data_IF_557071453186
#
_entry.id   IF_557071453186
#
_cell.length_a   1.000
_cell.length_b   1.000
_cell.length_c   1.000
_cell.angle_alpha   90.00
_cell.angle_beta   90.00
_cell.angle_gamma   90.00
#
_symmetry.space_group_name_H-M   'P 1'
#
loop_
_entity.id
_entity.type
_entity.pdbx_description
1 polymer ?
#
# COMPACT_ATOMS: atom_id res chain seq x y z
N UNK A 1 19.97 7.89 -26.04
CA UNK A 1 19.04 7.15 -26.92
C UNK A 1 18.36 5.40 -26.68
N UNK A 2 19.46 4.52 -26.82
CA UNK A 2 19.75 3.26 -27.01
C UNK A 2 19.27 2.70 -25.66
N UNK A 3 19.92 3.22 -24.29
CA UNK A 3 19.13 2.59 -23.08
C UNK A 3 18.14 3.06 -22.51
N UNK A 4 17.40 4.39 -22.53
CA UNK A 4 15.97 4.08 -22.75
C UNK A 4 14.87 3.65 -23.40
N UNK A 5 14.99 3.39 -24.51
CA UNK A 5 14.69 2.62 -25.98
C UNK A 5 14.75 1.37 -24.99
N UNK A 6 15.46 0.68 -24.36
CA UNK A 6 16.09 -0.72 -23.51
C UNK A 6 15.61 -0.91 -22.52
N UNK A 7 15.34 0.09 -22.16
CA UNK A 7 14.60 -0.37 -20.50
C UNK A 7 13.24 -0.13 -20.63
N UNK A 8 12.60 1.19 -21.46
CA UNK A 8 11.42 0.44 -21.90
C UNK A 8 10.74 -0.61 -22.52
N UNK A 9 11.91 -1.15 -23.70
CA UNK A 9 11.23 -2.76 -24.48
C UNK A 9 11.73 -3.65 -22.95
N UNK A 10 12.36 -3.65 -22.22
CA UNK A 10 11.91 -4.65 -21.19
C UNK A 10 10.69 -4.64 -20.44
N UNK A 11 10.40 -3.34 -19.93
CA UNK A 11 9.25 -2.98 -19.21
C UNK A 11 7.80 -3.47 -19.85
N UNK A 12 8.22 -3.72 -21.75
CA UNK A 12 7.11 -3.81 -22.40
C UNK A 12 6.84 -5.19 -22.50
N UNK A 13 8.40 -6.11 -21.76
CA UNK A 13 8.19 -7.23 -22.39
C UNK A 13 7.78 -8.00 -20.90
N UNK A 14 7.78 -7.57 -19.74
CA UNK A 14 7.62 -7.99 -18.67
C UNK A 14 8.91 -7.65 -17.92
N UNK A 15 9.74 -7.91 -18.33
CA UNK A 15 11.12 -8.68 -17.74
C UNK A 15 11.52 -6.89 -16.60
N UNK A 16 11.31 -5.72 -16.50
CA UNK A 16 11.48 -5.16 -15.88
C UNK A 16 10.07 -4.43 -15.49
N UNK A 17 10.09 -4.72 -14.14
CA UNK A 17 8.90 -4.05 -13.37
C UNK A 17 9.60 -3.48 -11.94
N UNK A 18 9.54 -1.98 -11.66
CA UNK A 18 9.66 -1.22 -11.03
C UNK A 18 8.95 -1.35 -10.39
N UNK A 19 8.93 -0.88 -8.94
CA UNK A 19 8.25 -1.59 -7.60
C UNK A 19 8.21 -0.30 -6.56
N UNK A 20 7.00 0.05 -6.17
CA UNK A 20 6.69 1.58 -5.85
C UNK A 20 5.84 1.11 -4.22
N UNK A 21 6.13 1.89 -3.03
CA UNK A 21 5.91 1.54 -2.16
C UNK A 21 5.63 2.79 -1.30
N UNK A 22 4.46 3.25 -1.09
CA UNK A 22 3.75 4.38 -0.29
C UNK A 22 2.76 4.04 1.04
N UNK A 23 2.98 4.73 2.05
CA UNK A 23 2.31 4.67 2.85
C UNK A 23 1.78 6.15 3.40
N UNK A 24 0.44 6.16 3.47
CA UNK A 24 -0.52 6.90 3.98
C UNK A 24 -1.09 6.73 5.56
N UNK A 25 -1.55 7.92 6.14
CA UNK A 25 -1.53 8.04 7.81
C UNK A 25 -2.38 8.57 7.91
N UNK A 26 -3.66 8.46 8.34
CA UNK A 26 -5.07 9.50 8.94
C UNK A 26 -4.51 9.69 10.07
N UNK A 27 -5.07 11.19 10.21
CA UNK A 27 -5.24 11.72 11.48
C UNK A 27 -6.52 11.93 11.90
N UNK A 28 -7.31 11.67 12.51
CA UNK A 28 -8.69 11.91 12.98
C UNK A 28 -8.16 12.75 14.64
N UNK A 29 -8.47 13.81 14.32
CA UNK A 29 -8.50 14.29 15.90
C UNK A 29 -9.74 13.56 16.70
N UNK A 30 -9.30 12.94 17.68
CA UNK A 30 -9.86 11.96 18.77
C UNK A 30 -10.49 13.23 19.67
N UNK A 31 -11.78 13.33 19.65
CA UNK A 31 -12.61 14.38 20.35
C UNK A 31 -13.42 13.39 21.52
N UNK A 32 -12.73 13.25 22.91
CA UNK A 32 -13.19 12.45 24.19
C UNK A 32 -14.69 11.97 23.66
N UNK A 33 -14.59 10.72 24.28
CA UNK A 33 -16.45 9.75 24.21
C UNK A 33 -17.36 10.57 24.12
N UNK A 34 -18.25 10.42 23.03
CA UNK A 34 -19.53 9.83 22.74
C UNK A 34 -19.65 9.97 21.12
N UNK A 35 -20.24 8.63 20.66
CA UNK A 35 -19.91 8.31 19.26
C UNK A 35 -21.28 9.23 18.44
N UNK A 36 -20.74 9.53 17.34
CA UNK A 36 -21.51 9.58 16.00
C UNK A 36 -22.32 11.18 15.86
N UNK A 37 -22.86 11.62 16.84
CA UNK A 37 -23.62 13.38 16.45
C UNK A 37 -22.60 14.46 16.44
N UNK A 38 -21.28 14.07 16.57
CA UNK A 38 -20.49 15.42 16.24
C UNK A 38 -19.87 15.10 15.08
N UNK A 39 -19.42 13.81 14.30
CA UNK A 39 -18.84 13.63 12.72
C UNK A 39 -19.63 14.27 11.94
N UNK A 40 -20.76 13.78 11.70
CA UNK A 40 -21.44 14.87 10.92
C UNK A 40 -21.59 16.30 10.97
N UNK A 41 -21.51 16.71 12.73
CA UNK A 41 -21.98 18.47 13.09
C UNK A 41 -19.78 18.81 12.89
N UNK A 42 -19.11 18.15 12.87
CA UNK A 42 -17.62 18.17 12.24
C UNK A 42 -17.49 18.52 10.73
N UNK A 43 -18.03 17.04 10.24
CA UNK A 43 -17.91 17.24 8.35
C UNK A 43 -18.97 18.22 8.25
N UNK A 44 -20.27 18.91 8.77
CA UNK A 44 -21.21 19.25 8.61
C UNK A 44 -20.34 21.11 8.50
N UNK A 45 -19.81 20.94 9.35
CA UNK A 45 -18.74 22.23 10.00
C UNK A 45 -17.50 22.74 8.82
N UNK A 46 -17.15 21.53 9.02
CA UNK A 46 -16.13 21.28 7.08
C UNK A 46 -16.44 21.58 6.16
N UNK A 47 -17.91 21.42 5.80
CA UNK A 47 -18.37 21.71 4.89
C UNK A 47 -19.22 22.94 4.36
N UNK A 48 -19.72 23.72 5.50
CA UNK A 48 -19.98 25.12 5.88
C UNK A 48 -19.05 25.93 6.31
N UNK A 49 -17.56 25.19 6.79
CA UNK A 49 -16.72 25.81 6.43
C UNK A 49 -15.84 25.78 5.01
N UNK A 50 -15.98 24.83 4.22
CA UNK A 50 -15.75 25.66 2.47
C UNK A 50 -16.29 26.10 2.45
N UNK A 51 -18.28 25.93 1.95
CA UNK A 51 -18.73 26.75 2.03
C UNK A 51 -18.79 28.17 2.47
N UNK A 52 -18.31 28.23 3.28
CA UNK A 52 -17.72 29.81 4.19
C UNK A 52 -16.41 30.82 3.53
N UNK A 53 -15.43 29.28 3.05
CA UNK A 53 -14.33 29.62 2.51
C UNK A 53 -14.55 30.84 1.25
N UNK A 54 -15.86 29.83 0.66
CA UNK A 54 -15.96 30.59 -0.30
C UNK A 54 -16.79 32.03 -0.34
N UNK A 55 -16.97 32.44 0.82
CA UNK A 55 -17.52 33.24 1.16
C UNK A 55 -17.55 33.94 2.50
N UNK A 56 -16.24 35.10 2.69
CA UNK A 56 -16.92 36.22 3.83
C UNK A 56 -16.97 35.51 5.25
N UNK A 57 -15.80 34.94 6.04
CA UNK A 57 -15.37 34.90 7.58
C UNK A 57 -13.90 34.80 7.82
N UNK A 58 -12.83 35.46 7.41
CA UNK A 58 -11.72 35.31 7.22
C UNK A 58 -10.61 35.05 8.15
N UNK A 59 -10.71 35.58 9.88
CA UNK A 59 -9.61 35.87 10.67
C UNK A 59 -10.27 34.26 11.78
N UNK A 60 -11.28 34.03 12.59
CA UNK A 60 -11.55 33.31 13.82
C UNK A 60 -11.55 31.83 12.62
N UNK A 61 -11.84 31.47 11.67
CA UNK A 61 -12.23 30.39 10.74
C UNK A 61 -10.06 30.13 11.18
N UNK A 62 -9.83 30.75 9.95
CA UNK A 62 -7.95 30.69 9.94
C UNK A 62 -7.59 29.97 10.76
N UNK A 63 -7.57 30.59 12.36
CA UNK A 63 -7.02 30.51 13.49
C UNK A 63 -7.23 28.99 13.89
N UNK A 64 -8.54 28.76 13.88
CA UNK A 64 -9.05 27.24 14.35
C UNK A 64 -8.26 26.37 13.29
N UNK A 65 -8.58 26.40 12.03
CA UNK A 65 -7.74 25.45 10.97
C UNK A 65 -6.40 25.34 11.41
N UNK A 66 -5.58 26.55 11.19
CA UNK A 66 -4.00 26.42 11.86
C UNK A 66 -4.14 25.74 12.94
N UNK A 67 -4.62 25.83 14.27
CA UNK A 67 -4.74 25.34 15.30
C UNK A 67 -4.85 23.47 14.85
N UNK A 68 -5.88 23.06 13.98
CA UNK A 68 -6.38 21.98 13.90
C UNK A 68 -4.71 21.11 12.89
N UNK A 69 -4.62 22.04 11.90
CA UNK A 69 -3.43 21.30 10.61
C UNK A 69 -2.10 21.41 12.00
N UNK A 70 -1.92 22.03 13.18
CA UNK A 70 -0.50 22.10 14.32
C UNK A 70 -0.79 20.94 15.06
N UNK A 71 -1.57 20.68 15.35
CA UNK A 71 -2.29 19.36 16.10
C UNK A 71 -1.68 18.44 14.93
N UNK A 72 -2.26 18.13 13.74
CA UNK A 72 -2.49 16.97 12.84
C UNK A 72 -1.30 16.49 12.58
N UNK A 73 0.10 17.90 12.67
CA UNK A 73 1.29 17.60 12.39
C UNK A 73 1.99 17.32 13.72
N UNK A 74 1.86 17.34 14.94
CA UNK A 74 3.20 17.53 15.71
C UNK A 74 2.27 16.21 16.61
N UNK A 75 0.99 15.95 16.77
CA UNK A 75 -0.02 14.86 17.19
C UNK A 75 -0.11 13.25 16.18
N UNK A 76 -0.38 13.85 14.58
CA UNK A 76 -0.37 13.01 13.83
C UNK A 76 0.79 12.74 13.44
N UNK A 77 1.53 13.37 12.34
CA UNK A 77 2.75 13.35 11.51
C UNK A 77 4.00 13.03 12.31
N UNK A 78 4.60 13.51 13.37
CA UNK A 78 5.44 13.50 14.06
C UNK A 78 5.41 12.02 14.87
N UNK A 79 4.09 11.94 15.36
CA UNK A 79 3.93 10.74 15.70
C UNK A 79 3.86 9.53 15.52
N UNK A 80 3.17 9.48 13.87
CA UNK A 80 3.88 8.42 13.32
C UNK A 80 5.32 8.22 12.60
N UNK A 81 6.16 9.74 12.49
CA UNK A 81 7.21 9.47 11.81
C UNK A 81 7.99 8.34 13.14
N UNK A 82 7.81 8.90 14.06
CA UNK A 82 8.24 7.92 15.05
C UNK A 82 8.01 6.64 15.13
N UNK A 83 6.71 6.44 14.90
CA UNK A 83 6.54 4.56 15.11
C UNK A 83 7.50 4.42 14.03
N UNK A 84 7.15 4.72 12.30
CA UNK A 84 7.82 3.99 11.39
C UNK A 84 9.33 4.12 11.45
N UNK A 85 10.04 5.20 11.39
CA UNK A 85 11.56 5.18 11.81
C UNK A 85 12.00 4.58 13.36
N UNK A 86 11.76 4.87 14.62
CA UNK A 86 12.19 4.41 15.17
C UNK A 86 11.87 2.94 15.92
N UNK A 87 10.43 2.14 15.94
CA UNK A 87 9.28 0.92 15.99
C UNK A 87 9.77 -0.45 15.17
N UNK A 88 9.52 0.46 14.06
CA UNK A 88 9.42 -0.16 12.87
C UNK A 88 10.63 -0.36 11.77
N UNK A 89 11.79 0.46 12.47
CA UNK A 89 12.72 0.57 11.91
C UNK A 89 13.11 0.99 10.04
N UNK A 90 11.65 1.20 9.84
CA UNK A 90 11.47 1.22 8.03
C UNK A 90 12.32 2.98 7.98
N UNK A 91 13.17 2.75 6.58
CA UNK A 91 13.11 3.82 5.75
C UNK A 91 12.50 4.65 4.85
N UNK A 92 11.63 5.47 5.84
CA UNK A 92 11.00 6.46 5.50
C UNK A 92 11.16 7.81 4.92
N UNK A 93 10.56 8.07 3.85
CA UNK A 93 10.72 9.34 3.43
C UNK A 93 9.69 9.97 2.97
N UNK A 94 9.23 11.10 3.62
CA UNK A 94 7.78 11.81 3.26
C UNK A 94 7.86 12.59 2.13
N UNK A 95 6.89 12.46 1.68
CA UNK A 95 6.38 13.00 0.16
C UNK A 95 5.78 14.35 0.52
N UNK A 96 6.99 15.41 -0.65
CA UNK A 96 6.74 16.78 -0.73
C UNK A 96 4.90 16.81 -1.17
N UNK A 97 4.63 18.36 -1.53
CA UNK A 97 3.15 18.37 -1.92
C UNK A 97 2.81 18.04 -3.35
N UNK A 98 4.15 18.41 -4.11
CA UNK A 98 4.31 17.85 -5.73
C UNK A 98 4.45 16.48 -5.29
N UNK A 99 5.52 15.64 -4.76
CA UNK A 99 5.22 14.03 -4.48
C UNK A 99 3.27 13.82 -4.42
N UNK A 100 3.04 14.44 -3.52
CA UNK A 100 1.60 13.56 -3.09
C UNK A 100 0.86 14.01 -4.67
N UNK A 101 0.65 15.09 -5.03
CA UNK A 101 0.31 15.50 -6.72
C UNK A 101 0.70 14.65 -7.57
N UNK A 102 1.85 14.08 -7.62
CA UNK A 102 2.45 13.69 -8.73
C UNK A 102 1.82 11.88 -8.35
N UNK A 103 1.89 11.86 -7.20
CA UNK A 103 1.10 10.50 -7.04
C UNK A 103 -0.16 10.07 -7.33
N UNK A 104 -1.69 11.06 -6.86
CA UNK A 104 -2.17 11.08 -7.33
C UNK A 104 -2.63 11.65 -8.90
N UNK A 105 -1.95 12.21 -9.86
CA UNK A 105 -2.13 12.18 -10.84
C UNK A 105 -2.14 11.15 -11.76
N UNK A 106 -0.42 10.47 -11.13
CA UNK A 106 0.03 9.43 -11.88
C UNK A 106 -1.34 8.29 -11.77
N UNK A 107 -1.72 8.13 -11.19
CA UNK A 107 -3.18 7.08 -10.53
C UNK A 107 -4.24 7.47 -11.50
N UNK A 108 -4.81 8.56 -11.66
CA UNK A 108 -5.60 8.83 -12.79
C UNK A 108 -5.51 9.49 -14.36
N UNK A 109 -4.25 10.38 -14.24
CA UNK A 109 -4.65 10.85 -15.88
C UNK A 109 -2.86 10.05 -16.18
N UNK A 110 -3.14 10.13 -17.95
CA UNK A 110 -1.65 9.37 -18.36
C UNK A 110 -0.64 10.53 -18.65
N UNK A 111 -1.13 12.15 -18.82
CA UNK A 111 0.01 12.58 -18.81
C UNK A 111 0.92 13.69 -17.84
N UNK A 112 1.50 14.32 -18.53
CA UNK A 112 2.66 15.12 -17.10
C UNK A 112 1.91 15.81 -15.86
N UNK A 113 2.32 15.24 -14.92
CA UNK A 113 1.01 16.37 -13.80
C UNK A 113 1.67 17.41 -14.06
N UNK A 114 0.18 18.70 -13.82
CA UNK A 114 0.60 20.03 -13.81
C UNK A 114 1.55 20.15 -12.28
N UNK A 115 1.46 21.63 -12.05
CA UNK A 115 1.77 22.30 -10.54
C UNK A 115 0.76 21.85 -10.10
N UNK A 116 0.97 21.88 -8.55
CA UNK A 116 0.08 21.86 -7.45
C UNK A 116 -1.08 22.90 -7.21
N UNK A 117 -2.30 23.04 -7.95
CA UNK A 117 -3.36 23.83 -7.95
C UNK A 117 -3.54 24.76 -6.78
N UNK A 118 -3.35 24.03 -5.59
CA UNK A 118 -3.83 24.76 -4.25
C UNK A 118 -2.76 23.92 -2.73
N UNK A 119 -2.21 25.14 -2.79
CA UNK A 119 -1.34 24.51 -1.41
C UNK A 119 -1.73 25.31 0.07
N UNK A 120 -1.56 24.53 1.11
CA UNK A 120 -1.47 25.13 2.75
C UNK A 120 -0.22 25.26 3.04
N UNK A 121 0.99 25.82 3.54
CA UNK A 121 1.79 26.16 4.23
C UNK A 121 1.71 26.27 5.86
N UNK A 122 1.97 25.54 6.48
CA UNK A 122 1.97 25.65 7.85
C UNK A 122 3.51 25.54 8.54
N UNK A 123 3.56 26.92 9.12
CA UNK A 123 4.72 26.80 9.65
C UNK A 123 4.79 27.13 11.51
N UNK A 124 5.67 27.69 12.15
CA UNK A 124 5.71 27.96 13.58
C UNK A 124 5.32 29.59 13.37
N UNK A 125 5.26 30.60 12.47
CA UNK A 125 4.48 31.67 12.26
C UNK A 125 3.46 31.54 11.01
N UNK A 126 4.11 31.08 10.85
CA UNK A 126 3.38 31.22 9.00
C UNK A 126 1.91 30.24 8.46
N UNK A 127 1.00 31.09 8.44
CA UNK A 127 -0.53 30.22 7.63
C UNK A 127 -1.01 30.52 6.00
N UNK A 128 -0.47 30.23 5.16
CA UNK A 128 -0.48 30.46 4.19
C UNK A 128 -0.73 29.70 3.02
N UNK A 129 -1.68 30.44 2.33
CA UNK A 129 -2.62 29.62 1.21
C UNK A 129 -2.10 30.12 -0.24
N UNK A 130 -1.52 29.51 -0.78
CA UNK A 130 -0.67 29.40 -2.04
C UNK A 130 -2.44 28.72 -3.36
N UNK A 131 -3.04 30.15 -3.57
CA UNK A 131 -3.61 29.40 -4.87
C UNK A 131 -3.22 29.42 -6.21
N UNK A 132 -2.64 28.69 -6.80
CA UNK A 132 -2.05 28.91 -8.12
C UNK A 132 -3.06 28.43 -9.32
N UNK A 133 -4.22 28.00 -9.38
CA UNK A 133 -5.27 27.19 -9.81
C UNK A 133 -7.01 27.66 -9.25
N UNK A 134 -7.69 28.45 -9.44
CA UNK A 134 -8.96 28.59 -8.91
C UNK A 134 -9.98 27.22 -8.90
N UNK A 135 -9.58 26.15 -9.72
CA UNK A 135 -10.08 24.81 -9.96
C UNK A 135 -10.10 24.00 -8.70
N UNK A 136 -10.77 22.97 -8.31
CA UNK A 136 -10.53 22.41 -7.56
C UNK A 136 -9.70 21.37 -8.01
N UNK A 137 -8.83 20.52 -7.00
CA UNK A 137 -7.87 19.66 -7.35
C UNK A 137 -8.58 18.53 -8.03
N UNK A 138 -9.96 17.91 -7.28
CA UNK A 138 -10.61 17.14 -7.45
C UNK A 138 -10.82 17.04 -9.32
N UNK A 139 -11.58 18.26 -9.14
CA UNK A 139 -11.98 18.46 -10.93
C UNK A 139 -10.79 18.48 -12.35
N UNK A 140 -9.67 19.51 -11.74
CA UNK A 140 -8.65 18.87 -12.81
C UNK A 140 -7.74 17.70 -12.61
N UNK A 141 -8.15 16.61 -11.50
CA UNK A 141 -7.07 15.43 -11.48
C UNK A 141 -8.36 14.12 -12.38
N UNK A 142 -9.61 14.65 -13.11
CA UNK A 142 -10.25 14.35 -13.80
C UNK A 142 -10.75 14.78 -14.88
N UNK A 143 -10.03 16.00 -15.39
CA UNK A 143 -10.51 16.84 -16.57
C UNK A 143 -9.95 15.85 -17.85
N UNK A 144 -8.99 15.27 -17.73
CA UNK A 144 -7.64 14.32 -19.14
C UNK A 144 -8.86 13.14 -19.32
N UNK A 145 -8.75 12.20 -18.50
CA UNK A 145 -9.77 11.02 -18.51
C UNK A 145 -10.65 10.47 -17.56
N UNK A 146 -12.05 10.51 -17.43
CA UNK A 146 -13.00 10.79 -16.25
C UNK A 146 -12.90 8.61 -16.39
N UNK A 147 -13.24 8.33 -15.57
CA UNK A 147 -12.90 6.91 -14.82
C UNK A 147 -14.26 6.33 -15.27
N UNK A 148 -13.95 5.68 -16.50
CA UNK A 148 -15.38 5.14 -16.84
C UNK A 148 -15.82 3.59 -15.81
N UNK A 149 -16.84 2.78 -15.38
CA UNK A 149 -16.74 1.91 -14.51
C UNK A 149 -18.44 1.04 -14.89
N UNK A 150 -18.17 -0.15 -14.58
CA UNK A 150 -19.39 -1.52 -14.28
C UNK A 150 -19.29 -2.09 -13.14
N UNK A 151 -19.99 -2.60 -12.69
CA UNK A 151 -20.64 -3.32 -11.14
C UNK A 151 -18.78 -4.49 -11.17
N UNK A 152 -18.20 -4.37 -12.59
CA UNK A 152 -17.71 -5.78 -11.93
C UNK A 152 -15.90 -4.84 -12.05
N UNK A 153 -15.80 -4.05 -12.99
CA UNK A 153 -14.31 -3.72 -13.62
C UNK A 153 -14.73 -1.80 -13.09
N UNK A 154 -13.36 -1.51 -13.11
CA UNK A 154 -13.29 0.36 -13.03
C UNK A 154 -12.30 0.26 -14.61
N UNK A 155 -12.54 1.31 -15.60
CA UNK A 155 -11.71 1.70 -16.61
C UNK A 155 -11.04 3.25 -16.31
N UNK A 156 -9.71 3.00 -16.11
CA UNK A 156 -9.01 4.47 -16.02
C UNK A 156 -7.26 4.30 -16.48
N UNK A 157 -7.19 5.06 -17.20
CA UNK A 157 -6.31 5.66 -18.45
C UNK A 157 -5.99 4.71 -19.38
N UNK A 158 -7.49 4.08 -19.87
CA UNK A 158 -7.81 2.92 -20.89
C UNK A 158 -7.44 1.90 -20.83
N UNK A 159 -6.81 1.59 -19.23
CA UNK A 159 -6.84 -0.05 -18.50
C UNK A 159 -8.63 -0.33 -17.30
N UNK A 160 -9.05 -1.80 -17.77
CA UNK A 160 -9.38 -2.06 -17.11
C UNK A 160 -9.12 -2.84 -15.90
N UNK A 161 -9.42 -2.53 -14.20
CA UNK A 161 -9.16 -3.31 -13.20
C UNK A 161 -10.60 -3.75 -12.62
N UNK A 162 -9.32 -4.73 -12.17
CA UNK A 162 -10.04 -5.96 -11.21
C UNK A 162 -10.03 -5.76 -10.30
N UNK A 163 -10.86 -5.90 -9.30
CA UNK A 163 -10.44 -5.25 -7.65
C UNK A 163 -10.81 -6.99 -7.26
N UNK A 164 -9.86 -7.45 -6.56
CA UNK A 164 -9.65 -8.56 -5.86
C UNK A 164 -10.13 -8.17 -3.88
N UNK A 165 -10.42 -9.46 -3.27
CA UNK A 165 -10.39 -9.23 -2.06
C UNK A 165 -10.10 -10.52 -1.07
N UNK A 166 -9.69 -10.45 -0.01
CA UNK A 166 -10.16 -11.83 1.16
C UNK A 166 -11.10 -11.93 1.57
N UNK A 167 -11.57 -13.30 1.51
CA UNK A 167 -12.83 -13.80 1.82
C UNK A 167 -12.40 -14.42 3.09
N UNK A 168 -11.63 -15.40 2.81
CA UNK A 168 -11.08 -15.82 3.96
C UNK A 168 -9.35 -15.74 4.63
N UNK A 169 -9.15 -15.76 5.75
CA UNK A 169 -7.98 -15.89 6.74
C UNK A 169 -7.08 -16.85 6.02
N UNK A 170 -5.67 -16.28 5.74
CA UNK A 170 -4.89 -17.58 5.63
C UNK A 170 -4.65 -18.29 6.87
N UNK A 171 -4.30 -19.51 6.84
CA UNK A 171 -3.93 -20.51 7.99
C UNK A 171 -2.66 -20.00 8.86
N UNK A 172 -2.13 -18.71 8.68
CA UNK A 172 -0.71 -18.79 9.56
C UNK A 172 0.65 -18.57 8.53
N UNK A 173 1.44 -18.60 9.13
CA UNK A 173 2.96 -18.93 8.67
C UNK A 173 3.85 -19.80 8.86
N UNK A 174 4.63 -20.36 8.28
CA UNK A 174 5.55 -21.53 8.73
C UNK A 174 6.27 -20.54 9.25
N UNK A 175 6.95 -19.26 9.31
CA UNK A 175 7.67 -18.78 9.93
C UNK A 175 7.72 -16.99 9.31
N UNK A 176 8.46 -15.91 9.87
CA UNK A 176 8.29 -14.67 10.20
C UNK A 176 8.77 -13.72 8.76
N UNK A 177 9.62 -14.59 8.16
CA UNK A 177 10.20 -14.51 6.70
C UNK A 177 9.33 -14.65 5.44
N UNK A 178 8.60 -16.22 5.53
CA UNK A 178 6.94 -16.35 4.76
C UNK A 178 5.66 -15.06 5.40
N UNK A 179 6.24 -14.78 6.67
CA UNK A 179 5.32 -13.71 6.87
C UNK A 179 5.15 -12.54 6.31
N UNK A 180 6.86 -12.06 6.41
CA UNK A 180 6.69 -10.81 5.40
C UNK A 180 6.44 -10.56 4.09
N UNK A 181 7.13 -11.79 3.65
CA UNK A 181 6.98 -11.86 2.32
C UNK A 181 5.55 -12.61 1.88
N UNK A 182 4.64 -12.82 2.36
CA UNK A 182 3.29 -13.07 1.54
C UNK A 182 3.04 -12.43 0.48
N UNK A 183 2.55 -11.26 0.70
CA UNK A 183 2.18 -10.09 -0.41
C UNK A 183 2.91 -10.24 -1.27
N UNK A 184 4.32 -10.27 -0.95
CA UNK A 184 5.47 -10.07 -1.84
C UNK A 184 5.53 -11.07 -3.27
N UNK A 185 5.83 -12.53 -2.55
CA UNK A 185 5.49 -13.54 -3.46
C UNK A 185 4.27 -13.60 -4.57
N UNK A 186 3.59 -12.96 -4.16
CA UNK A 186 2.57 -12.95 -5.57
C UNK A 186 3.12 -11.74 -6.16
N UNK A 187 3.58 -10.32 -6.02
CA UNK A 187 3.85 -9.48 -6.78
C UNK A 187 5.54 -9.81 -7.74
N UNK A 188 6.17 -10.75 -6.53
CA UNK A 188 7.46 -11.46 -7.81
C UNK A 188 7.11 -12.30 -8.60
N UNK A 189 6.24 -12.78 -8.77
CA UNK A 189 5.72 -13.66 -9.85
C UNK A 189 5.90 -12.55 -11.55
N UNK A 190 6.38 -13.50 -12.69
CA UNK A 190 6.33 -13.49 -13.83
C UNK A 190 4.97 -12.89 -14.48
N UNK A 191 3.72 -13.50 -13.83
CA UNK A 191 2.67 -13.49 -14.59
C UNK A 191 1.71 -12.15 -14.17
N UNK A 192 2.35 -11.77 -12.35
CA UNK A 192 1.98 -10.62 -11.86
C UNK A 192 1.88 -9.18 -12.34
N UNK A 193 1.69 -8.69 -13.45
CA UNK A 193 2.18 -7.32 -14.01
C UNK A 193 1.11 -6.73 -13.53
N UNK A 194 1.92 -5.15 -13.86
CA UNK A 194 0.80 -3.67 -13.43
C UNK A 194 -0.52 -3.73 -12.09
N UNK A 195 0.28 -4.73 -11.03
CA UNK A 195 -1.09 -5.34 -10.09
C UNK A 195 -0.37 -4.28 -8.89
N UNK A 196 -1.28 -3.51 -8.07
CA UNK A 196 -1.46 -2.79 -6.95
C UNK A 196 -1.69 -3.11 -5.98
N UNK A 197 -1.24 -3.63 -4.28
CA UNK A 197 -2.23 -4.10 -3.07
C UNK A 197 -1.84 -2.77 -2.16
N UNK A 198 -3.15 -2.59 -1.60
CA UNK A 198 -3.47 -1.49 -0.61
C UNK A 198 -3.87 -2.24 0.12
N UNK A 199 -3.21 -2.01 1.44
CA UNK A 199 -3.65 -2.77 2.63
C UNK A 199 -4.01 -1.54 3.88
N UNK A 200 -5.15 -1.49 4.08
CA UNK A 200 -5.85 -0.45 5.52
C UNK A 200 -5.76 -1.42 6.77
N UNK A 201 -5.09 -0.66 7.78
CA UNK A 201 -4.97 -1.31 9.08
C UNK A 201 -5.98 -0.33 9.93
N UNK A 202 -6.49 -1.09 10.56
CA UNK A 202 -7.38 0.14 11.54
C UNK A 202 -7.47 -0.07 13.17
N UNK A 203 -6.96 0.38 14.10
CA UNK A 203 -7.12 -0.79 15.53
C UNK A 203 -8.58 -0.73 16.15
N UNK A 204 -8.49 -1.91 16.66
CA UNK A 204 -10.28 -2.16 16.91
C UNK A 204 -10.32 -2.43 18.12
N UNK A 205 -11.41 -1.99 18.67
CA UNK A 205 -11.79 -1.69 19.91
C UNK A 205 -11.40 -2.66 21.13
N UNK A 206 -10.81 -2.73 21.94
CA UNK A 206 -10.00 -3.79 22.47
C UNK A 206 -11.29 -4.47 23.47
N UNK A 207 -12.05 -3.91 24.38
CA UNK A 207 -13.05 -4.11 25.27
C UNK A 207 -14.18 -5.24 24.05
N UNK A 208 -14.32 -4.33 23.03
CA UNK A 208 -15.44 -4.94 22.33
C UNK A 208 -15.22 -6.39 21.72
N UNK A 209 -13.73 -6.78 21.59
CA UNK A 209 -13.20 -7.75 20.40
C UNK A 209 -12.83 -8.96 21.84
N UNK A 210 -12.42 -8.37 23.22
CA UNK A 210 -12.12 -9.59 24.32
C UNK A 210 -13.80 -9.84 24.62
N UNK A 211 -15.06 -9.12 24.57
CA UNK A 211 -16.14 -9.97 24.60
C UNK A 211 -16.81 -10.74 23.20
N UNK A 212 -16.75 -9.88 21.75
CA UNK A 212 -16.70 -10.99 20.82
C UNK A 212 -15.75 -12.60 20.78
N UNK A 213 -14.53 -12.25 21.10
CA UNK A 213 -14.07 -13.42 20.87
C UNK A 213 -14.35 -14.64 22.19
N UNK A 214 -14.78 -13.94 23.43
CA UNK A 214 -15.15 -14.96 24.80
C UNK A 214 -16.60 -15.25 24.03
N UNK A 215 -17.46 -14.83 23.59
CA UNK A 215 -18.59 -14.77 22.90
C UNK A 215 -18.74 -16.27 21.60
N UNK A 216 -17.19 -15.70 20.67
CA UNK A 216 -17.30 -17.20 20.05
C UNK A 216 -17.30 -18.53 20.18
N UNK A 217 -16.01 -18.24 21.56
CA UNK A 217 -15.08 -19.56 22.11
C UNK A 217 -16.63 -20.43 22.90
N UNK A 218 -17.22 -19.48 23.69
CA UNK A 218 -18.79 -20.10 23.96
C UNK A 218 -19.39 -20.90 22.83
N UNK A 219 -19.84 -20.00 22.26
CA UNK A 219 -20.35 -20.72 20.94
C UNK A 219 -20.07 -21.75 20.11
N UNK A 220 -19.13 -22.45 20.21
CA UNK A 220 -17.94 -23.29 19.87
C UNK A 220 -17.64 -24.36 20.82
N UNK A 221 -17.67 -23.76 21.48
CA UNK A 221 -17.98 -25.33 22.66
C UNK A 221 -19.20 -25.53 23.63
N UNK A 222 -20.60 -24.69 22.86
CA UNK A 222 -21.39 -25.27 23.29
C UNK A 222 -21.90 -25.96 21.53
N UNK A 223 -21.36 -25.52 20.91
CA UNK A 223 -21.87 -26.70 19.44
C UNK A 223 -21.17 -28.18 19.76
N UNK A 224 -19.41 -28.02 20.43
CA UNK A 224 -18.89 -29.00 20.17
C UNK A 224 -19.41 -30.01 21.45
N UNK A 225 -20.19 -29.52 22.78
CA UNK A 225 -20.51 -30.36 23.97
C UNK A 225 -22.55 -30.98 22.98
N UNK A 226 -22.80 -29.73 22.21
CA UNK A 226 -24.21 -30.53 21.84
C UNK A 226 -23.89 -31.95 20.83
N UNK A 227 -23.07 -31.35 20.09
CA UNK A 227 -23.16 -32.65 18.72
C UNK A 227 -21.85 -33.44 19.15
N UNK A 228 -21.62 -33.87 20.67
CA UNK A 228 -20.92 -35.02 21.37
C UNK A 228 -22.12 -35.62 21.86
N UNK A 229 -23.15 -35.08 21.59
CA UNK A 229 -24.29 -36.06 21.92
C UNK A 229 -24.81 -36.86 20.57
N UNK A 230 -24.04 -36.65 19.38
CA UNK A 230 -24.21 -37.47 18.26
C UNK A 230 -22.90 -37.97 17.77
N UNK A 231 -22.86 -39.01 17.22
CA UNK A 231 -21.31 -39.47 17.50
C UNK A 231 -20.78 -38.96 16.26
N UNK A 232 -20.40 -37.92 15.67
CA UNK A 232 -19.88 -37.69 14.73
C UNK A 232 -18.85 -36.38 15.51
N UNK A 233 -17.72 -37.17 16.04
CA UNK A 233 -16.59 -36.22 15.99
C UNK A 233 -15.73 -35.42 14.79
N UNK A 234 -16.67 -34.16 14.44
CA UNK A 234 -16.06 -33.59 13.43
C UNK A 234 -14.89 -32.67 13.75
N UNK A 235 -13.56 -33.02 13.69
CA UNK A 235 -12.65 -32.45 13.91
C UNK A 235 -12.42 -30.87 13.63
N UNK A 236 -13.19 -30.21 12.45
CA UNK A 236 -12.89 -29.11 12.59
C UNK A 236 -13.57 -28.06 13.32
N UNK A 237 -14.33 -29.14 14.03
CA UNK A 237 -14.91 -28.01 15.17
C UNK A 237 -14.13 -27.97 16.84
N UNK A 238 -13.43 -28.87 16.81
CA UNK A 238 -12.44 -29.14 17.91
C UNK A 238 -11.58 -28.32 17.04
N UNK A 239 -10.64 -27.74 16.22
CA UNK A 239 -9.89 -27.51 15.58
C UNK A 239 -9.73 -25.53 15.68
N UNK A 240 -11.71 -25.53 15.38
CA UNK A 240 -11.93 -24.10 15.79
C UNK A 240 -11.85 -23.65 17.02
N UNK A 241 -12.32 -24.30 18.24
CA UNK A 241 -12.62 -24.14 19.49
C UNK A 241 -10.82 -23.78 20.52
N UNK A 242 -10.05 -25.12 19.49
CA UNK A 242 -9.14 -24.74 19.99
C UNK A 242 -8.55 -23.58 19.49
N UNK A 243 -8.19 -22.80 17.74
CA UNK A 243 -8.04 -21.64 17.45
C UNK A 243 -8.42 -20.48 18.19
N UNK A 244 -10.16 -20.92 18.89
CA UNK A 244 -10.70 -19.67 19.39
C UNK A 244 -9.54 -19.46 21.19
N UNK A 245 -9.74 -20.10 21.52
CA UNK A 245 -8.68 -20.65 22.73
C UNK A 245 -7.38 -19.53 22.84
N UNK A 246 -6.84 -20.34 21.63
CA UNK A 246 -5.20 -19.93 21.38
C UNK A 246 -5.40 -18.25 21.19
N UNK A 247 -6.52 -17.76 20.28
CA UNK A 247 -6.71 -16.27 20.29
C UNK A 247 -7.19 -15.73 21.75
N UNK A 248 -7.84 -16.32 22.31
CA UNK A 248 -8.19 -15.45 23.44
C UNK A 248 -6.72 -15.25 24.81
N UNK A 249 -5.60 -16.54 24.50
CA UNK A 249 -4.77 -16.46 25.94
C UNK A 249 -3.83 -15.51 24.82
N UNK A 250 -4.00 -15.26 23.26
CA UNK A 250 -2.98 -14.17 22.61
C UNK A 250 -2.95 -12.88 22.97
N UNK A 251 -4.42 -12.45 23.18
CA UNK A 251 -5.25 -11.08 23.63
C UNK A 251 -5.02 -10.99 25.09
N UNK A 252 -4.91 -11.72 26.06
CA UNK A 252 -4.51 -11.80 27.70
C UNK A 252 -3.18 -11.25 27.56
N UNK A 253 -2.46 -12.29 27.18
CA UNK A 253 -0.88 -12.31 26.50
C UNK A 253 -0.19 -10.84 26.07
N UNK A 254 -1.50 -9.50 25.67
CA UNK A 254 -1.52 -8.00 25.24
C UNK A 254 -1.25 -7.86 24.06
N UNK A 255 -1.68 -9.26 22.88
CA UNK A 255 -1.77 -8.84 21.35
C UNK A 255 -2.99 -7.80 21.08
N UNK A 256 -2.58 -7.03 20.34
CA UNK A 256 -3.72 -5.83 19.93
C UNK A 256 -4.39 -6.36 18.42
N UNK A 257 -5.80 -6.20 18.68
CA UNK A 257 -6.20 -6.87 17.71
C UNK A 257 -6.72 -5.52 16.42
N UNK A 258 -6.25 -5.94 14.94
CA UNK A 258 -6.98 -4.86 14.11
C UNK A 258 -7.97 -5.07 13.30
N UNK A 259 -8.54 -4.13 12.70
CA UNK A 259 -9.12 -4.74 10.97
C UNK A 259 -8.62 -4.31 10.49
N UNK A 260 -8.15 -5.64 9.50
CA UNK A 260 -7.49 -5.20 8.40
C UNK A 260 -8.21 -5.32 6.88
N UNK A 261 -7.78 -4.72 6.09
CA UNK A 261 -8.70 -4.42 4.70
C UNK A 261 -7.69 -5.21 3.95
N UNK A 262 -7.44 -5.72 2.88
CA UNK A 262 -6.32 -5.73 1.94
C UNK A 262 -7.08 -5.92 0.40
N UNK A 263 -6.83 -5.37 -0.27
CA UNK A 263 -7.46 -5.47 -1.24
C UNK A 263 -6.09 -5.21 -2.83
N UNK A 264 -6.68 -5.92 -4.02
CA UNK A 264 -5.79 -6.38 -4.99
C UNK A 264 -6.48 -5.73 -6.39
N UNK A 265 -5.67 -4.77 -7.13
CA UNK A 265 -5.83 -4.04 -8.01
C UNK A 265 -5.44 -4.66 -9.07
N UNK A 266 -6.14 -5.57 -10.32
CA UNK A 266 -5.29 -5.90 -11.34
C UNK A 266 -5.47 -4.90 -12.57
N UNK A 267 -4.83 -4.41 -13.54
CA UNK A 267 -5.23 -3.62 -14.02
C UNK A 267 -4.43 -4.51 -15.98
N UNK A 268 -5.63 -4.12 -16.85
CA UNK A 268 -5.46 -4.83 -18.02
C UNK A 268 -5.91 -4.12 -19.18
N UNK A 269 -5.49 -4.08 -20.70
CA UNK A 269 -5.84 -3.49 -21.63
C UNK A 269 -7.51 -3.83 -22.58
N UNK A 270 -7.78 -5.32 -22.01
CA UNK A 270 -9.04 -5.53 -22.29
C UNK A 270 -9.47 -6.38 -21.29
N UNK A 271 -11.30 -7.10 -21.43
CA UNK A 271 -11.28 -7.39 -20.02
C UNK A 271 -11.45 -9.08 -19.99
N UNK A 272 -10.69 -9.64 -21.30
CA UNK A 272 -10.35 -11.06 -21.75
C UNK A 272 -9.32 -11.57 -20.76
N UNK A 273 -8.13 -10.43 -20.67
CA UNK A 273 -6.71 -10.63 -20.37
C UNK A 273 -7.62 -10.36 -18.56
N UNK A 274 -8.21 -9.25 -18.41
CA UNK A 274 -8.50 -8.82 -17.22
C UNK A 274 -8.72 -9.99 -16.21
N UNK A 275 -9.68 -10.86 -16.84
CA UNK A 275 -10.75 -12.34 -16.35
C UNK A 275 -9.14 -13.12 -16.00
N UNK A 276 -8.78 -13.44 -16.89
CA UNK A 276 -7.41 -14.91 -16.70
C UNK A 276 -6.54 -13.70 -15.85
N UNK A 277 -6.11 -12.82 -15.95
CA UNK A 277 -4.98 -12.20 -14.98
C UNK A 277 -5.77 -12.03 -13.20
N UNK A 278 -6.98 -12.05 -13.36
CA UNK A 278 -7.24 -11.99 -11.56
C UNK A 278 -7.85 -13.93 -11.50
N UNK A 279 -8.37 -14.31 -12.36
CA UNK A 279 -8.32 -16.09 -11.73
C UNK A 279 -7.06 -16.42 -11.27
N UNK A 280 -5.99 -15.85 -12.49
CA UNK A 280 -4.43 -16.44 -12.03
C UNK A 280 -3.92 -15.82 -10.63
N UNK A 281 -4.55 -14.25 -10.46
CA UNK A 281 -4.18 -14.12 -8.98
C UNK A 281 -5.23 -15.02 -7.82
N UNK A 282 -6.30 -15.36 -7.91
CA UNK A 282 -6.82 -16.25 -7.33
C UNK A 282 -6.25 -17.33 -6.85
N UNK A 283 -5.87 -18.27 -7.57
CA UNK A 283 -5.32 -19.17 -7.70
C UNK A 283 -3.53 -19.35 -6.84
N UNK A 284 -3.28 -18.11 -6.89
CA UNK A 284 -1.91 -18.03 -6.23
C UNK A 284 -2.09 -18.11 -4.46
N UNK A 285 -3.36 -18.16 -4.58
CA UNK A 285 -3.77 -17.88 -2.97
C UNK A 285 -3.97 -19.45 -2.34
N UNK A 286 -3.64 -20.13 -1.43
CA UNK A 286 -3.56 -21.60 -1.11
C UNK A 286 -4.99 -21.33 -0.20
N UNK A 287 -5.80 -22.48 0.47
CA UNK A 287 -6.29 -23.04 1.13
C UNK A 287 -5.28 -22.87 2.10
N UNK A 288 -6.22 -22.21 3.52
CA UNK A 288 -7.29 -21.75 4.33
C UNK A 288 -7.61 -20.18 3.65
N UNK A 289 -6.77 -19.67 2.99
CA UNK A 289 -6.85 -18.52 2.36
C UNK A 289 -7.86 -18.55 0.63
N UNK A 290 -8.63 -17.12 1.14
CA UNK A 290 -9.42 -17.43 -0.41
C UNK A 290 -9.12 -15.77 -1.12
N UNK A 291 -8.77 -15.77 -2.08
CA UNK A 291 -9.20 -14.65 -3.02
C UNK A 291 -9.83 -14.52 -3.76
N UNK A 292 -10.91 -13.47 -3.93
CA UNK A 292 -12.08 -13.45 -4.65
C UNK A 292 -11.94 -11.76 -5.66
N UNK A 293 -12.36 -11.94 -6.68
CA UNK A 293 -12.67 -11.10 -7.63
C UNK A 293 -14.03 -10.80 -7.40
N UNK A 294 -14.49 -9.17 -6.93
CA UNK A 294 -15.21 -8.48 -6.70
C UNK A 294 -16.11 -7.98 -8.02
N UNK A 295 -17.43 -8.67 -8.00
CA UNK A 295 -17.83 -8.23 -9.37
C UNK A 295 -19.62 -7.50 -9.66
N UNK A 296 -19.29 -7.07 -8.04
CA UNK A 296 -20.40 -6.24 -8.13
C UNK A 296 -20.55 -4.50 -7.56
N UNK A 297 -19.28 -4.35 -6.78
CA UNK A 297 -18.58 -3.04 -5.61
C UNK A 297 -17.32 -3.05 -6.55
N UNK A 298 -16.67 -3.29 -7.61
CA UNK A 298 -15.63 -2.86 -7.78
C UNK A 298 -14.78 -1.32 -7.80
N UNK A 299 -15.77 -0.77 -8.60
CA UNK A 299 -15.79 0.73 -8.57
C UNK A 299 -15.89 1.59 -6.99
N UNK A 300 -16.66 0.76 -6.14
CA UNK A 300 -16.64 1.31 -4.98
C UNK A 300 -15.29 1.12 -3.89
N UNK A 301 -14.87 0.22 -4.24
CA UNK A 301 -13.56 -0.65 -3.48
C UNK A 301 -12.41 -0.20 -4.23
N UNK A 302 -12.46 0.45 -6.09
CA UNK A 302 -11.59 1.52 -6.30
C UNK A 302 -11.51 2.51 -5.32
N UNK A 303 -12.26 3.55 -5.42
CA UNK A 303 -12.43 4.19 -4.78
C UNK A 303 -11.85 4.52 -3.03
N UNK A 304 -12.06 3.64 -2.30
CA UNK A 304 -11.95 3.63 -1.08
C UNK A 304 -10.20 3.44 -0.96
N UNK A 305 -9.56 2.89 -2.34
CA UNK A 305 -8.16 2.57 -2.19
C UNK A 305 -7.34 3.94 -2.58
N UNK A 306 -8.04 4.99 -2.81
CA UNK A 306 -7.53 6.15 -3.29
C UNK A 306 -7.40 7.06 -1.70
N UNK A 307 -6.48 7.57 -1.49
CA UNK A 307 -5.23 8.18 0.33
C UNK A 307 -6.40 9.39 -0.15
N UNK A 308 -7.31 10.08 -0.87
CA UNK A 308 -8.02 11.23 -1.62
C UNK A 308 -9.64 10.82 -0.68
N UNK A 309 -9.72 9.57 -0.57
CA UNK A 309 -11.08 9.33 -0.35
C UNK A 309 -11.24 8.93 1.34
N UNK A 310 -12.12 9.73 1.89
CA UNK A 310 -12.09 9.58 3.30
C UNK A 310 -12.94 8.35 3.59
N UNK A 311 -13.35 7.05 3.15
CA UNK A 311 -13.49 5.94 3.57
C UNK A 311 -13.02 4.57 3.12
N UNK A 312 -13.23 4.12 4.92
CA UNK A 312 -12.08 2.84 5.20
C UNK A 312 -12.78 1.67 4.19
N UNK A 313 -11.25 0.99 3.56
CA UNK A 313 -11.75 0.01 2.68
C UNK A 313 -12.40 -1.09 3.38
N UNK A 314 -13.61 -1.37 2.17
CA UNK A 314 -14.44 -2.54 2.52
C UNK A 314 -15.00 -2.65 4.08
N UNK A 315 -15.26 -1.34 4.68
CA UNK A 315 -16.05 -0.99 5.85
C UNK A 315 -17.77 -0.62 5.33
N UNK A 316 -17.55 -0.47 3.97
CA UNK A 316 -18.86 0.03 3.08
C UNK A 316 -19.21 -0.72 1.78
N UNK A 317 -20.53 -0.96 1.26
CA UNK A 317 -21.99 -0.58 2.23
C UNK A 317 -22.05 -1.93 3.03
N UNK A 318 -21.52 -3.25 2.48
CA UNK A 318 -21.73 -4.06 3.66
C UNK A 318 -20.74 -4.23 4.85
N UNK A 319 -21.29 -3.98 6.13
CA UNK A 319 -20.08 -4.22 7.40
C UNK A 319 -19.70 -5.86 7.26
N UNK A 320 -18.54 -6.16 7.67
CA UNK A 320 -18.25 -7.01 8.47
C UNK A 320 -17.21 -7.45 7.15
N UNK A 321 -16.77 -7.10 6.15
CA UNK A 321 -15.69 -7.77 4.86
C UNK A 321 -14.47 -7.25 5.65
N UNK A 322 -13.82 -6.52 6.56
CA UNK A 322 -13.02 -6.44 7.10
C UNK A 322 -12.79 -7.30 8.02
N UNK A 323 -11.15 -8.15 7.89
CA UNK A 323 -11.10 -9.13 9.04
C UNK A 323 -10.54 -9.08 9.77
N UNK A 324 -10.50 -9.39 11.25
CA UNK A 324 -10.02 -8.81 12.15
C UNK A 324 -8.59 -9.33 12.23
N UNK A 325 -7.08 -9.17 12.37
CA UNK A 325 -6.08 -10.07 13.12
C UNK A 325 -5.44 -9.35 14.54
N UNK A 326 -4.69 -10.15 14.68
CA UNK A 326 -3.69 -9.97 15.73
C UNK A 326 -2.88 -9.12 15.65
N UNK A 327 -2.23 -8.20 16.34
CA UNK A 327 -0.79 -7.28 16.04
C UNK A 327 0.41 -8.69 15.67
N UNK A 328 0.46 -9.75 16.17
CA UNK A 328 1.46 -10.76 15.42
C UNK A 328 1.28 -11.34 14.02
N UNK A 329 0.36 -11.88 13.60
CA UNK A 329 -0.74 -11.65 12.09
C UNK A 329 -0.62 -10.62 11.05
N UNK A 330 -1.15 -9.19 11.12
CA UNK A 330 -1.20 -7.99 10.48
C UNK A 330 0.28 -7.99 9.66
N UNK A 331 1.31 -8.06 10.04
CA UNK A 331 2.81 -7.82 9.52
C UNK A 331 2.50 -8.72 8.06
N UNK A 332 1.91 -10.14 7.65
CA UNK A 332 2.03 -10.82 6.71
C UNK A 332 1.15 -9.82 5.51
N UNK A 333 -0.20 -9.24 6.03
CA UNK A 333 -0.84 -8.42 5.05
C UNK A 333 -0.16 -6.60 4.65
N UNK A 334 1.09 -6.53 5.30
CA UNK A 334 1.68 -5.08 5.07
C UNK A 334 2.50 -5.29 3.97
N UNK A 335 2.29 -5.10 3.01
CA UNK A 335 2.89 -4.84 1.64
C UNK A 335 4.44 -3.98 1.70
N UNK A 336 5.06 -4.22 2.99
CA UNK A 336 6.13 -3.27 3.36
C UNK A 336 7.70 -3.62 2.94
N UNK A 337 7.57 -4.98 2.10
CA UNK A 337 8.93 -5.42 1.35
C UNK A 337 9.47 -5.21 -0.08
N UNK A 338 10.01 -5.06 -0.19
CA UNK A 338 10.76 -4.45 -1.35
C UNK A 338 12.21 -5.00 -1.60
N UNK A 339 12.37 -4.95 -2.99
CA UNK A 339 14.04 -5.44 -3.20
C UNK A 339 14.21 -3.67 -3.14
N UNK A 340 15.85 -3.37 -2.76
CA UNK A 340 16.60 -2.29 -2.00
C UNK A 340 17.19 -2.04 -3.40
N UNK A 341 17.22 -0.98 -4.26
CA UNK A 341 18.24 -0.52 -5.03
C UNK A 341 19.11 1.06 -4.27
N UNK A 342 20.18 0.39 -3.72
CA UNK A 342 21.35 1.60 -3.28
C UNK A 342 21.68 3.12 -4.26
N UNK A 343 21.64 2.61 -5.08
CA UNK A 343 21.81 3.80 -5.97
C UNK A 343 20.60 3.81 -7.04
N UNK A 344 20.39 5.43 -7.73
CA UNK A 344 19.21 5.28 -8.40
C UNK A 344 19.51 5.71 -9.99
N UNK A 345 20.72 5.81 -10.12
CA UNK A 345 21.15 5.26 -11.03
C UNK A 345 22.66 4.67 -11.61
N UNK A 346 23.13 4.08 -12.70
CA UNK A 346 24.39 3.39 -12.71
C UNK A 346 23.75 2.62 -13.08
N UNK A 347 24.79 1.16 -13.16
CA UNK A 347 24.49 -0.55 -14.25
C UNK A 347 23.30 -0.67 -13.81
N UNK A 348 21.86 -0.84 -14.34
CA UNK A 348 21.03 -1.54 -14.05
C UNK A 348 20.83 -3.14 -14.55
N UNK A 349 20.39 -3.78 -13.05
CA UNK A 349 20.33 -5.46 -13.10
C UNK A 349 19.08 -5.04 -12.57
N UNK A 350 18.51 -6.50 -12.84
CA UNK A 350 17.20 -7.24 -12.82
C UNK A 350 17.48 -8.10 -11.35
N UNK A 351 16.70 -7.99 -10.47
CA UNK A 351 16.62 -8.56 -9.63
C UNK A 351 15.43 -10.11 -10.18
N UNK A 352 16.07 -11.26 -9.46
CA UNK A 352 15.17 -12.42 -10.32
C UNK A 352 13.51 -12.24 -9.38
N UNK A 353 13.95 -11.59 -8.10
CA UNK A 353 12.26 -11.70 -7.45
C UNK A 353 11.71 -10.27 -8.08
N UNK A 354 11.09 -10.46 -8.95
CA UNK A 354 9.59 -9.83 -9.59
C UNK A 354 10.44 -8.83 -10.74
N UNK A 355 11.35 -9.14 -11.01
CA UNK A 355 11.79 -8.22 -12.21
C UNK A 355 12.56 -6.67 -11.47
N UNK A 356 12.52 -6.84 -10.25
CA UNK A 356 12.59 -5.36 -10.25
C UNK A 356 14.36 -4.74 -10.46
N UNK A 357 14.32 -3.45 -10.51
CA UNK A 357 15.52 -2.84 -11.33
C UNK A 357 16.37 -2.50 -10.41
N UNK A 358 17.51 -2.96 -10.46
CA UNK A 358 18.49 -2.32 -8.74
C UNK A 358 19.93 -1.22 -9.77
N UNK A 359 20.12 -0.66 -9.27
CA UNK A 359 20.88 0.06 -9.82
C UNK A 359 22.26 0.14 -8.50
N UNK A 360 23.16 0.07 -9.39
CA UNK A 360 25.01 0.05 -8.95
C UNK A 360 25.81 0.83 -9.73
N UNK A 361 25.51 2.42 -8.67
CA UNK A 361 26.94 3.30 -9.04
C UNK A 361 27.98 3.14 -8.44
N UNK A 362 29.35 2.98 -9.20
CA UNK A 362 30.84 2.84 -8.79
C UNK A 362 31.12 4.44 -9.21
N UNK A 363 30.77 4.91 -9.58
CA UNK A 363 31.27 6.57 -10.46
C UNK A 363 30.74 7.74 -9.40
N UNK A 364 29.51 7.41 -9.22
CA UNK A 364 29.24 8.85 -8.59
C UNK A 364 29.91 9.09 -7.42
N UNK A 365 30.48 10.35 -7.03
CA UNK A 365 30.98 10.80 -6.02
C UNK A 365 30.74 11.51 -4.98
N UNK A 366 29.28 10.92 -4.58
CA UNK A 366 28.44 11.55 -3.31
C UNK A 366 28.85 11.09 -1.97
N UNK A 367 28.60 10.77 -0.91
CA UNK A 367 29.38 10.71 0.33
C UNK A 367 30.48 9.45 0.32
N UNK A 368 30.12 8.59 -0.09
CA UNK A 368 31.01 7.53 -0.69
C UNK A 368 32.34 7.86 -1.58
N UNK A 369 33.53 8.37 -1.25
CA UNK A 369 34.50 8.83 -2.09
C UNK A 369 35.15 7.16 -2.86
N UNK A 370 35.05 6.38 -2.49
CA UNK A 370 35.35 5.20 -3.48
C UNK A 370 34.82 3.73 -3.02
N UNK A 371 34.05 2.96 -4.20
CA UNK A 371 33.41 1.83 -4.04
C UNK A 371 34.58 0.48 -4.66
N UNK A 372 34.79 -0.17 -4.12
CA UNK A 372 35.22 -1.48 -4.91
C UNK A 372 34.68 -2.54 -5.10
N UNK A 373 34.28 -2.73 -6.31
CA UNK A 373 33.73 -3.97 -6.45
C UNK A 373 34.56 -5.32 -6.70
N UNK A 374 33.96 -6.55 -5.61
CA UNK A 374 34.60 -7.71 -6.53
C UNK A 374 33.66 -8.52 -7.19
N UNK A 375 34.15 -9.19 -8.27
CA UNK A 375 32.82 -10.10 -9.31
C UNK A 375 33.57 -11.14 -9.17
N UNK A 376 32.70 -12.50 -8.62
CA UNK A 376 33.29 -14.17 -8.49
C UNK A 376 32.27 -14.72 -9.11
N UNK A 377 32.56 -15.84 -9.56
CA UNK A 377 31.43 -16.69 -10.51
C UNK A 377 32.67 -17.56 -11.06
N UNK A 378 31.82 -18.65 -11.30
CA UNK A 378 32.64 -19.94 -12.18
C UNK A 378 32.39 -19.35 -14.00
N UNK A 379 33.24 -19.91 -14.44
CA UNK A 379 33.24 -20.24 -15.54
C UNK A 379 32.00 -20.01 -16.62
N UNK A 380 31.84 -19.24 -17.31
CA UNK A 380 30.59 -19.15 -18.17
C UNK A 380 29.21 -18.89 -17.75
N UNK A 381 29.58 -17.63 -16.19
CA UNK A 381 28.68 -17.73 -15.43
C UNK A 381 28.23 -15.96 -15.53
N UNK A 382 28.91 -15.65 -16.57
CA UNK A 382 28.50 -14.10 -17.05
C UNK A 382 29.59 -13.05 -16.56
N UNK A 383 30.42 -13.12 -16.37
CA UNK A 383 31.30 -12.32 -15.30
C UNK A 383 32.23 -11.13 -16.12
N UNK A 384 32.37 -11.62 -17.59
CA UNK A 384 33.23 -10.75 -18.13
C UNK A 384 31.74 -9.69 -19.11
N UNK A 385 30.53 -10.01 -19.40
CA UNK A 385 29.65 -9.32 -19.83
C UNK A 385 29.28 -8.19 -18.78
N UNK A 386 29.13 -8.53 -17.04
CA UNK A 386 28.61 -7.48 -16.26
C UNK A 386 29.69 -6.68 -16.08
N UNK A 387 31.22 -7.42 -16.38
CA UNK A 387 32.68 -6.23 -16.28
C UNK A 387 32.59 -5.38 -17.34
N UNK A 388 32.44 -6.12 -18.33
CA UNK A 388 31.98 -5.14 -20.18
C UNK A 388 30.77 -3.75 -19.40
N UNK A 389 29.77 -3.94 -19.15
CA UNK A 389 28.72 -3.13 -18.87
C UNK A 389 28.81 -1.94 -18.22
N UNK A 390 30.00 -2.32 -16.91
CA UNK A 390 30.39 -1.72 -15.76
C UNK A 390 31.69 -0.94 -16.58
N UNK A 391 32.59 -1.41 -17.50
CA UNK A 391 33.19 -0.38 -18.32
C UNK A 391 32.58 0.82 -19.03
N UNK A 392 31.64 -0.08 -19.60
CA UNK A 392 30.94 0.51 -20.63
C UNK A 392 30.32 2.03 -19.82
N UNK A 393 29.79 2.17 -18.71
CA UNK A 393 29.59 3.06 -17.85
C UNK A 393 30.77 4.32 -17.67
N UNK A 394 32.04 3.59 -16.73
CA UNK A 394 32.96 4.26 -16.52
C UNK A 394 33.45 5.00 -18.28
N UNK A 395 33.33 4.47 -19.43
CA UNK A 395 33.52 5.30 -20.52
C UNK A 395 32.76 6.50 -20.51
N UNK A 396 31.17 6.55 -20.26
CA UNK A 396 30.37 6.80 -20.99
C UNK A 396 30.34 8.39 -19.85
N UNK A 397 31.02 8.00 -18.75
CA UNK A 397 31.36 8.90 -17.82
C UNK A 397 32.80 9.67 -17.83
N UNK A 398 33.58 9.16 -18.89
CA UNK A 398 35.07 9.91 -19.37
C UNK A 398 35.89 9.42 -18.09
N UNK A 399 35.47 8.17 -17.35
CA UNK A 399 36.29 7.57 -15.93
C UNK A 399 37.74 7.02 -16.87
N UNK A 400 38.87 7.04 -16.53
CA UNK A 400 39.97 6.77 -17.20
C UNK A 400 39.92 5.06 -16.83
N UNK A 401 40.27 4.12 -17.57
CA UNK A 401 40.64 2.63 -17.13
C UNK A 401 41.62 2.16 -17.93
N UNK A 402 42.05 1.01 -16.44
CA UNK A 402 43.01 -0.01 -17.13
C UNK A 402 42.56 -1.22 -16.53
N UNK A 403 42.55 -1.77 -17.58
CA UNK A 403 42.10 -3.48 -17.63
C UNK A 403 43.88 -4.27 -17.83
N UNK A 404 43.48 -5.00 -17.09
CA UNK A 404 44.93 -6.14 -16.88
C UNK A 404 44.13 -7.71 -16.90
N UNK A 405 44.22 -8.15 -18.44
CA UNK A 405 43.69 -9.32 -18.64
C UNK A 405 44.57 -10.88 -18.54
N UNK A 406 44.42 -11.37 -18.15
CA UNK A 406 45.28 -12.92 -17.84
C UNK A 406 44.80 -14.03 -18.66
#
# INVERSE_FOLDING_TARGET
>A
MGRESQSRQLSIEGLREPKTLQLFVTYQAAVGGQHQDWLDKAMAQLEEFWQKFSGKSHQVSKLKLKRFLRRAWGDGFIHWKQILENKLELRVKPLSSQGMWDYMWGRLNRTTPIEVPQEVLVGRNLFDEKVYNPVHGTTLLLDDDEPTYDRSWVKVKGKYIGVLTFWSKPGGWANKQKQLHYLWDLVARDLVTDTEIITQIVPANQKRISWLVSRVTKQSNAKASSRSKHHESDMASRLKAKGGEDAQERLIKGEIPFYTATTILVRRSNLEDLEEACRYVENCFHRPARVIRERQIAWKLWLQGLPIVDEALLASPFIGRRQLYLSGEVPGFLPVVKTHSRDSEGLELIGEDGGTPIFIDLFNTGNDKHRHLGVFGTTRSGKSVLVGGILTQALARKIPIVAIDY
#
